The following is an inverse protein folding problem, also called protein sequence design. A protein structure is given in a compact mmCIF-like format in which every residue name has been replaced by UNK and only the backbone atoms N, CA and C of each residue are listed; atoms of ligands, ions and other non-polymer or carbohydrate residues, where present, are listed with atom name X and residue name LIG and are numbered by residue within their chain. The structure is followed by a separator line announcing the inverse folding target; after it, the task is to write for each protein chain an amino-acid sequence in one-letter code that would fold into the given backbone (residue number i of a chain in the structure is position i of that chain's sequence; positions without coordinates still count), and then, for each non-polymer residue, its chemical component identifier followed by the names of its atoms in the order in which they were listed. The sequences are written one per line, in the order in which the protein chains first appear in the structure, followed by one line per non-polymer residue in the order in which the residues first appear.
data_IF_956720064856
#
_entry.id   IF_956720064856
#
_cell.length_a   1.000
_cell.length_b   1.000
_cell.length_c   1.000
_cell.angle_alpha   90.00
_cell.angle_beta   90.00
_cell.angle_gamma   90.00
#
_symmetry.space_group_name_H-M   'P 1'
#
loop_
_entity.id
_entity.type
_entity.pdbx_description
1 polymer ?
#
# COMPACT_ATOMS: atom_id res chain seq x y z
N UNK A 1 -4.32 -2.48 -18.83
CA UNK A 1 -4.82 -1.53 -17.86
C UNK A 1 -4.31 -1.81 -16.78
N UNK A 2 -3.77 -1.58 -16.47
CA UNK A 2 -2.79 -1.18 -15.15
C UNK A 2 -4.20 -0.42 -13.90
N UNK A 3 -4.51 -1.77 -13.29
CA UNK A 3 -5.48 -1.19 -12.23
C UNK A 3 -4.60 -0.39 -10.93
N UNK A 4 -5.08 0.51 -11.20
CA UNK A 4 -4.03 1.84 -10.26
C UNK A 4 -5.36 1.52 -8.96
N UNK A 5 -4.47 1.06 -7.95
CA UNK A 5 -5.45 0.91 -6.58
C UNK A 5 -4.58 1.73 -5.56
N UNK A 6 -5.36 2.97 -5.93
CA UNK A 6 -5.10 3.63 -4.84
C UNK A 6 -4.80 3.40 -3.59
N UNK A 7 -3.47 3.57 -2.75
CA UNK A 7 -3.35 3.13 -1.31
C UNK A 7 -3.38 1.52 -1.62
N UNK A 8 -1.90 0.71 -1.41
CA UNK A 8 -1.32 -0.44 -0.96
C UNK A 8 -1.66 -0.42 0.10
N UNK A 9 -2.80 -1.75 0.67
CA UNK A 9 -3.16 -1.97 1.87
C UNK A 9 -2.43 -2.32 2.98
N UNK A 10 -1.13 -2.79 2.50
CA UNK A 10 -0.25 -4.20 3.27
C UNK A 10 1.00 -3.85 2.99
N UNK A 11 1.96 -3.55 3.68
CA UNK A 11 3.75 -3.58 3.63
C UNK A 11 4.08 -4.71 4.33
N UNK A 12 4.24 -5.92 3.76
CA UNK A 12 4.65 -6.86 3.41
C UNK A 12 6.24 -7.54 3.60
N UNK A 13 6.77 -8.43 4.03
CA UNK A 13 8.38 -8.13 3.88
C UNK A 13 9.06 -8.53 2.98
N UNK A 14 7.98 -9.49 1.88
CA UNK A 14 7.87 -9.60 0.72
C UNK A 14 8.92 -9.10 -0.27
N UNK A 15 8.07 -7.48 0.09
CA UNK A 15 8.21 -6.20 -1.27
C UNK A 15 9.43 -6.13 -1.06
N UNK A 16 10.31 -6.45 -0.27
CA UNK A 16 11.60 -6.00 0.13
C UNK A 16 12.94 -6.71 -0.19
N UNK A 17 12.20 -7.84 -0.70
CA UNK A 17 13.57 -8.88 -1.75
C UNK A 17 13.74 -8.71 -2.84
N UNK A 18 15.05 -8.73 -3.37
CA UNK A 18 15.46 -8.49 -4.91
C UNK A 18 14.12 -9.36 -5.85
N UNK A 19 14.73 -10.46 -5.52
CA UNK A 19 13.65 -11.25 -6.26
C UNK A 19 12.00 -11.95 -5.08
N UNK A 20 11.07 -10.99 -5.20
CA UNK A 20 9.48 -11.38 -4.97
C UNK A 20 9.09 -12.90 -5.05
N UNK A 21 9.99 -13.13 -6.33
CA UNK A 21 8.84 -15.24 -6.47
C UNK A 21 9.40 -15.99 -5.32
N UNK A 22 10.49 -15.23 -4.69
CA UNK A 22 11.59 -16.48 -3.55
C UNK A 22 10.13 -16.91 -2.37
N UNK A 23 9.52 -15.68 -2.33
CA UNK A 23 8.18 -15.83 -1.32
C UNK A 23 7.28 -16.37 -2.28
N UNK A 24 7.03 -17.83 -1.69
CA UNK A 24 6.33 -18.91 -2.71
C UNK A 24 4.51 -18.43 -1.62
N UNK A 25 4.15 -17.51 -0.79
CA UNK A 25 2.87 -18.09 -0.07
C UNK A 25 2.39 -16.01 -0.42
N UNK A 26 3.24 -15.11 -0.99
CA UNK A 26 3.28 -14.17 -1.58
C UNK A 26 1.05 -13.98 -2.34
N UNK A 27 1.00 -12.66 -1.58
CA UNK A 27 -0.50 -12.46 -2.47
C UNK A 27 -0.75 -12.41 -3.54
N UNK A 28 -1.65 -12.85 -3.97
CA UNK A 28 -2.25 -13.63 -5.48
C UNK A 28 -0.78 -14.32 -6.52
N UNK A 29 0.13 -14.14 -5.75
CA UNK A 29 1.74 -15.10 -6.38
C UNK A 29 1.85 -13.95 -7.60
N UNK A 30 1.70 -12.58 -7.32
CA UNK A 30 1.76 -11.65 -8.40
C UNK A 30 3.56 -11.15 -7.61
N UNK A 31 4.68 -10.94 -8.60
CA UNK A 31 5.77 -10.14 -8.27
C UNK A 31 5.84 -8.97 -8.59
N UNK A 32 4.89 -7.95 -8.55
CA UNK A 32 4.61 -6.83 -8.50
C UNK A 32 4.58 -5.98 -7.72
N UNK A 33 5.55 -5.75 -6.67
CA UNK A 33 5.69 -5.18 -5.66
C UNK A 33 5.65 -3.72 -6.00
N UNK A 34 4.66 -2.88 -4.85
CA UNK A 34 4.55 -1.50 -4.93
C UNK A 34 5.59 -0.86 -4.76
N UNK A 35 5.90 0.24 -5.51
CA UNK A 35 6.93 1.41 -5.71
C UNK A 35 7.15 2.14 -4.07
N UNK A 36 8.46 2.15 -4.52
CA UNK A 36 8.98 3.08 -3.22
C UNK A 36 9.59 4.16 -3.70
N UNK A 37 9.11 5.92 -3.42
CA UNK A 37 7.78 5.86 -2.35
C UNK A 37 6.74 5.82 -2.89
N UNK A 38 5.56 5.25 -2.23
CA UNK A 38 4.25 4.80 -2.15
C UNK A 38 2.85 6.39 -2.47
N UNK A 39 2.43 6.57 -3.37
CA UNK A 39 1.78 7.37 -3.46
C UNK A 39 0.00 6.86 -2.68
N UNK A 40 -0.49 7.66 -1.62
CA UNK A 40 -1.63 7.32 -1.81
C UNK A 40 -3.08 8.87 -1.59
N UNK A 41 -4.04 8.46 -1.63
CA UNK A 41 -4.84 9.65 -1.46
C UNK A 41 -5.82 9.44 -0.01
N UNK A 42 -6.07 10.55 0.79
CA UNK A 42 -6.62 10.04 2.07
C UNK A 42 -8.22 10.96 1.96
N UNK A 43 -9.62 10.65 2.46
CA UNK A 43 -10.53 11.35 3.01
C UNK A 43 -11.36 10.92 4.10
N UNK A 44 -11.82 12.11 4.80
CA UNK A 44 -12.95 11.03 5.78
C UNK A 44 -13.79 9.95 5.24
N UNK A 45 -14.22 10.15 4.15
CA UNK A 45 -15.56 8.99 2.92
C UNK A 45 -14.34 7.99 2.69
N UNK A 46 -13.50 7.44 2.45
CA UNK A 46 -12.37 6.63 1.99
C UNK A 46 -12.78 5.38 3.21
N UNK A 47 -12.62 6.00 4.86
CA UNK A 47 -12.51 5.39 5.82
C UNK A 47 -14.17 5.00 6.38
N UNK A 48 -15.11 5.35 5.29
CA UNK A 48 -16.73 5.37 5.88
C UNK A 48 -17.13 4.58 4.53
N UNK A 49 -16.33 4.47 3.59
CA UNK A 49 -17.29 4.05 2.46
C UNK A 49 -16.55 3.13 1.04
N UNK A 50 -15.20 3.55 1.21
CA UNK A 50 -14.35 3.14 -0.17
C UNK A 50 -13.50 1.88 0.42
N UNK A 51 -12.95 1.84 1.64
CA UNK A 51 -12.11 0.80 2.52
C UNK A 51 -11.51 0.26 3.96
N UNK A 52 -12.86 0.87 4.20
CA UNK A 52 -13.71 0.78 6.03
C UNK A 52 -13.76 -1.18 5.93
N UNK A 53 -13.33 -1.40 7.43
CA UNK A 53 -13.43 -3.00 7.19
C UNK A 53 -15.01 -3.09 7.20
N UNK A 54 -15.30 -3.94 6.34
CA UNK A 54 -16.58 -4.53 5.60
C UNK A 54 -17.05 -3.59 4.10
N UNK A 55 -16.26 -3.12 3.74
CA UNK A 55 -16.84 -2.50 2.45
C UNK A 55 -17.27 -3.04 0.72
N UNK A 56 -17.99 -3.21 0.51
CA UNK A 56 -18.27 -4.06 -0.57
C UNK A 56 -18.66 -2.79 -2.14
N UNK A 57 -18.52 -1.36 -1.91
CA UNK A 57 -18.63 -0.53 -2.51
C UNK A 57 -17.07 -0.66 -3.80
N UNK A 58 -17.70 -0.90 -4.62
CA UNK A 58 -17.17 -0.36 -5.98
C UNK A 58 -17.05 1.17 -6.21
N UNK A 59 -15.86 1.43 -5.80
CA UNK A 59 -15.23 2.81 -6.13
C UNK A 59 -15.64 3.07 -7.57
N UNK A 60 -16.54 4.52 -8.10
CA UNK A 60 -16.58 5.44 -9.28
C UNK A 60 -15.58 6.47 -9.29
N UNK A 61 -14.84 6.37 -10.38
CA UNK A 61 -13.96 7.57 -10.92
C UNK A 61 -14.13 8.64 -10.44
N UNK A 62 -15.64 9.22 -10.38
CA UNK A 62 -15.64 10.51 -9.57
C UNK A 62 -15.23 10.80 -8.09
N UNK A 63 -15.52 9.53 -7.49
CA UNK A 63 -15.56 9.63 -6.15
C UNK A 63 -13.81 9.62 -6.05
N UNK A 64 -12.94 9.24 -6.76
CA UNK A 64 -11.65 9.42 -6.89
C UNK A 64 -11.16 10.44 -7.00
N UNK A 65 -11.42 10.97 -7.90
CA UNK A 65 -11.36 12.46 -8.22
C UNK A 65 -11.10 13.38 -6.99
N UNK A 66 -12.45 13.48 -6.01
CA UNK A 66 -12.82 14.17 -5.02
C UNK A 66 -12.03 13.75 -4.14
N UNK A 67 -11.54 12.58 -3.41
CA UNK A 67 -10.67 12.14 -2.66
C UNK A 67 -9.41 12.63 -3.25
N UNK A 68 -8.92 12.46 -4.37
CA UNK A 68 -7.66 12.65 -4.26
C UNK A 68 -7.79 14.33 -4.38
N UNK A 69 -8.70 15.06 -4.92
CA UNK A 69 -8.75 16.71 -4.38
C UNK A 69 -8.54 17.18 -2.83
N UNK A 70 -8.97 15.99 -2.17
CA UNK A 70 -9.25 16.15 -0.87
C UNK A 70 -7.74 16.31 0.29
N UNK A 71 -7.02 14.90 -0.18
CA UNK A 71 -5.88 15.34 0.63
C UNK A 71 -4.88 13.65 -0.35
N UNK A 72 -4.05 13.93 -0.42
CA UNK A 72 -2.62 13.63 -1.21
C UNK A 72 -1.56 12.88 -0.13
N UNK A 73 -0.99 11.45 -0.19
CA UNK A 73 0.44 11.88 0.55
C UNK A 73 1.30 10.85 0.11
N UNK A 74 2.88 10.90 0.33
CA UNK A 74 3.67 10.11 -0.09
C UNK A 74 4.20 9.48 1.07
N UNK A 75 3.86 8.25 0.86
CA UNK A 75 4.94 7.39 2.01
C UNK A 75 6.44 6.79 1.13
N UNK A 76 7.46 7.47 2.28
CA UNK A 76 9.09 6.64 1.58
C UNK A 76 9.44 5.93 3.07
N UNK A 77 9.34 4.73 2.33
CA UNK A 77 10.46 3.60 3.26
C UNK A 77 11.73 3.66 3.44
N UNK A 78 12.21 4.42 4.50
CA UNK A 78 13.71 4.46 4.68
C UNK A 78 14.58 3.87 5.25
N UNK A 79 14.35 2.96 6.19
CA UNK A 79 14.93 1.48 6.30
C UNK A 79 14.49 0.46 6.69
N UNK A 80 14.52 -0.62 6.87
CA UNK A 80 13.87 -1.42 7.02
C UNK A 80 14.56 -3.11 7.73
N UNK A 81 14.56 -3.48 8.68
CA UNK A 81 15.23 -5.15 9.18
C UNK A 81 13.98 -6.47 8.84
N UNK A 82 14.86 -7.23 7.67
CA UNK A 82 13.72 -8.63 7.77
C UNK A 82 13.96 -10.00 8.35
N UNK A 83 13.65 -10.30 9.23
CA UNK A 83 13.55 -11.58 9.55
C UNK A 83 13.50 -12.85 8.19
N UNK A 84 14.39 -13.46 8.46
CA UNK A 84 13.64 -15.22 7.84
C UNK A 84 12.57 -15.32 8.72
N UNK A 85 11.40 -15.71 7.46
CA UNK A 85 10.01 -16.26 7.92
C UNK A 85 10.27 -17.60 7.15
N UNK A 86 9.05 -17.93 6.95
CA UNK A 86 9.14 -19.50 6.30
C UNK A 86 8.45 -19.35 4.85
N UNK A 87 8.93 -20.67 4.17
CA UNK A 87 8.67 -20.83 2.83
C UNK A 87 9.09 -19.52 1.60
N UNK A 88 10.91 -18.84 2.22
CA UNK A 88 11.05 -17.95 1.67
C UNK A 88 10.37 -16.10 1.65
N UNK A 89 9.39 -16.21 2.39
CA UNK A 89 8.61 -14.82 3.06
C UNK A 89 9.39 -13.95 4.11
N UNK A 90 9.99 -13.16 4.10
CA UNK A 90 10.46 -12.46 5.21
C UNK A 90 9.74 -12.25 6.27
N UNK A 91 10.05 -12.11 7.38
CA UNK A 91 8.83 -11.22 8.56
C UNK A 91 9.50 -9.62 8.65
N UNK A 92 8.75 -8.65 8.68
CA UNK A 92 9.67 -7.47 8.75
C UNK A 92 9.40 -7.25 10.23
N UNK A 93 10.83 -6.96 11.10
CA UNK A 93 11.35 -6.75 12.64
C UNK A 93 10.57 -5.38 12.78
N UNK A 94 11.13 -4.48 12.14
CA UNK A 94 10.93 -3.25 12.42
C UNK A 94 11.20 -2.45 10.68
N UNK A 95 11.02 -1.43 10.66
CA UNK A 95 10.58 -0.37 9.92
C UNK A 95 10.62 0.89 9.65
N UNK A 96 11.58 1.96 9.57
CA UNK A 96 11.23 3.32 9.15
C UNK A 96 10.51 4.01 8.10
N UNK A 97 10.00 4.90 8.40
CA UNK A 97 9.38 5.65 6.97
C UNK A 97 8.81 7.01 7.14
N UNK A 98 8.61 7.74 6.31
CA UNK A 98 8.74 8.89 6.35
C UNK A 98 6.91 9.24 5.52
N UNK A 99 6.16 9.98 5.74
CA UNK A 99 5.07 10.38 5.16
C UNK A 99 4.80 12.17 5.39
N UNK A 100 4.99 12.02 3.40
CA UNK A 100 4.62 13.59 3.34
C UNK A 100 2.71 13.71 3.05
N UNK A 101 2.58 14.60 3.38
CA UNK A 101 0.99 15.00 2.96
C UNK A 101 0.44 16.24 2.78
N UNK A 102 -0.39 16.25 1.70
CA UNK A 102 -0.67 17.83 1.12
C UNK A 102 -2.53 17.66 1.23
N UNK A 103 -2.70 18.97 1.75
CA UNK A 103 -4.29 18.67 1.59
C UNK A 103 -4.89 18.17 2.90
N UNK A 104 -6.16 17.92 3.00
CA UNK A 104 -6.56 18.15 4.54
C UNK A 104 -6.84 18.98 5.08
N UNK A 105 -8.11 19.16 6.27
CA UNK A 105 -8.26 20.19 7.18
C UNK A 105 -7.96 19.72 8.69
#
# INVERSE_FOLDING_TARGET
MSHFVPNPRFIEGWHFLENPAECATREYLNNNVPANPREFVFSPEVGKGIDGYGSSCRVEIQEIEEIQRFGRGVLNIDKFLLNPGKKGCPVIEWLQFTVCLEGGY
#
